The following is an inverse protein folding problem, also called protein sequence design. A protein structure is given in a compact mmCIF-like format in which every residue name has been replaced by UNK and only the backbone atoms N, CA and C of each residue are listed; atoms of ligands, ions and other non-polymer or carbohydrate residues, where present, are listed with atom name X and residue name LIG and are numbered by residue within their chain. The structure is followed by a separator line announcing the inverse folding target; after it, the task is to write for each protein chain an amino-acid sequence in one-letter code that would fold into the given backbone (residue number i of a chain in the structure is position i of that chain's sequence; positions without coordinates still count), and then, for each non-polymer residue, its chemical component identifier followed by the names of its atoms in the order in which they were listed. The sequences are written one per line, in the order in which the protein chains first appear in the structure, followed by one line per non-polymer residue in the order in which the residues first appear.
data_IF_747537052036
#
_entry.id   IF_747537052036
#
_cell.length_a   1.000
_cell.length_b   1.000
_cell.length_c   1.000
_cell.angle_alpha   90.00
_cell.angle_beta   90.00
_cell.angle_gamma   90.00
#
_symmetry.space_group_name_H-M   'P 1'
#
loop_
_entity.id
_entity.type
_entity.pdbx_description
1 polymer ?
#
# COMPACT_ATOMS: atom_id res chain seq x y z
N UNK A 1 48.19 14.36 4.85
CA UNK A 1 47.84 13.04 6.25
C UNK A 1 46.20 13.43 6.27
N UNK A 2 45.11 12.67 6.32
CA UNK A 2 43.92 12.96 6.28
C UNK A 2 43.09 11.99 5.42
N UNK A 3 43.51 10.58 4.87
CA UNK A 3 42.80 9.51 4.97
C UNK A 3 42.11 8.72 5.57
N UNK A 4 42.43 8.23 7.26
CA UNK A 4 41.92 7.67 7.63
C UNK A 4 40.43 8.03 8.14
N UNK A 5 39.75 8.91 8.32
CA UNK A 5 38.46 9.30 8.48
C UNK A 5 37.60 9.00 7.84
N UNK A 6 37.78 8.57 6.96
CA UNK A 6 36.79 7.90 5.56
C UNK A 6 36.29 6.64 6.13
N UNK A 7 37.25 5.69 6.49
CA UNK A 7 36.90 4.22 7.16
C UNK A 7 36.01 4.17 8.11
N UNK A 8 35.89 5.21 9.31
CA UNK A 8 34.97 5.48 10.47
C UNK A 8 33.76 5.45 10.32
N UNK A 9 33.06 6.16 9.33
CA UNK A 9 32.12 6.55 8.91
C UNK A 9 31.08 5.76 8.11
N UNK A 10 31.80 4.58 7.54
CA UNK A 10 31.20 3.47 7.45
C UNK A 10 30.17 2.37 8.21
N UNK A 11 30.58 2.70 9.33
CA UNK A 11 30.58 1.46 10.12
C UNK A 11 28.36 1.83 10.69
N UNK A 12 27.95 2.85 10.83
CA UNK A 12 26.68 3.52 11.01
C UNK A 12 25.64 3.30 9.59
N UNK A 13 26.50 3.20 8.46
CA UNK A 13 25.59 3.01 7.41
C UNK A 13 25.06 2.15 6.97
N UNK A 14 25.67 0.78 7.23
CA UNK A 14 25.57 -0.22 7.19
C UNK A 14 23.88 -1.12 7.60
N UNK A 15 24.36 -0.78 9.06
CA UNK A 15 22.83 -1.22 9.57
C UNK A 15 21.89 -0.33 9.38
N UNK A 16 21.68 1.29 8.74
CA UNK A 16 20.76 1.73 8.27
C UNK A 16 20.29 1.53 7.11
N UNK A 17 20.79 0.52 6.15
CA UNK A 17 20.94 0.01 4.70
C UNK A 17 19.83 -1.30 5.08
N UNK A 18 20.59 -1.91 6.22
CA UNK A 18 19.94 -3.11 6.31
C UNK A 18 18.10 -3.16 6.89
N UNK A 19 18.54 -2.04 7.72
CA UNK A 19 17.02 -2.09 8.00
C UNK A 19 16.00 -1.64 6.91
N UNK A 20 16.44 -1.10 5.84
CA UNK A 20 15.50 -0.14 4.70
C UNK A 20 15.93 -1.28 4.02
N UNK A 21 16.36 -2.47 3.16
CA UNK A 21 16.04 -3.08 2.65
C UNK A 21 15.07 -3.91 3.68
N UNK A 22 15.17 -4.22 4.36
CA UNK A 22 14.15 -5.22 5.08
C UNK A 22 12.78 -4.82 5.16
N UNK A 23 12.71 -3.83 5.01
CA UNK A 23 11.74 -2.71 5.38
C UNK A 23 11.14 -2.83 3.69
N UNK A 24 11.70 -2.54 2.52
CA UNK A 24 11.30 -3.24 1.05
C UNK A 24 11.00 -4.27 1.28
N UNK A 25 11.63 -5.32 1.16
CA UNK A 25 11.11 -6.39 1.18
C UNK A 25 9.29 -6.62 1.71
N UNK A 26 9.84 -6.53 2.99
CA UNK A 26 8.36 -6.46 3.83
C UNK A 26 7.30 -5.46 2.97
N UNK A 27 7.48 -4.54 2.45
CA UNK A 27 6.26 -3.78 1.76
C UNK A 27 6.22 -4.59 0.50
N UNK A 28 6.70 -4.97 -0.28
CA UNK A 28 7.20 -5.79 -1.73
C UNK A 28 6.01 -6.93 -1.47
N UNK A 29 6.10 -7.77 -0.28
CA UNK A 29 5.43 -8.88 0.65
C UNK A 29 4.01 -8.66 0.34
N UNK A 30 3.72 -7.65 1.40
CA UNK A 30 2.61 -6.69 1.65
C UNK A 30 1.84 -6.73 -0.03
N UNK A 31 2.08 -6.23 -0.66
CA UNK A 31 1.92 -5.71 -1.71
C UNK A 31 1.37 -6.90 -2.91
N UNK A 32 2.41 -7.95 -3.09
CA UNK A 32 2.19 -9.33 -3.53
C UNK A 32 0.86 -10.17 -3.12
N UNK A 33 0.83 -9.88 -1.55
CA UNK A 33 -0.14 -10.78 -1.21
C UNK A 33 -1.81 -10.29 -1.03
N UNK A 34 -1.34 -8.97 -1.52
CA UNK A 34 -3.12 -8.96 -1.67
C UNK A 34 -3.75 -8.84 -3.14
N UNK A 35 -3.12 -9.47 -3.63
CA UNK A 35 -3.76 -9.79 -5.27
C UNK A 35 -4.21 -11.09 -5.18
N UNK A 36 -3.09 -11.87 -4.63
CA UNK A 36 -3.32 -13.46 -4.73
C UNK A 36 -4.10 -14.19 -3.40
N UNK A 37 -5.66 -13.81 -2.94
CA UNK A 37 -6.51 -14.46 -2.30
C UNK A 37 -7.34 -15.61 -2.92
N UNK A 38 -6.93 -17.02 -2.99
CA UNK A 38 -7.23 -17.70 -3.81
C UNK A 38 -9.29 -18.13 -3.48
N UNK A 39 -9.93 -17.74 -4.07
CA UNK A 39 -11.50 -17.85 -3.62
C UNK A 39 -11.56 -20.09 -3.32
N UNK A 40 -11.44 -20.21 -1.97
CA UNK A 40 -11.69 -21.73 -1.75
C UNK A 40 -13.02 -21.60 -1.91
N UNK A 41 -13.50 -22.79 -2.33
CA UNK A 41 -14.81 -22.71 -2.65
C UNK A 41 -15.74 -23.13 -1.24
N UNK A 42 -16.26 -21.96 -0.63
CA UNK A 42 -16.85 -22.81 0.58
C UNK A 42 -18.06 -24.00 0.56
N UNK A 43 -18.05 -24.20 1.12
CA UNK A 43 -19.29 -25.75 1.51
C UNK A 43 -20.61 -24.76 1.76
N UNK A 44 -21.41 -25.21 1.13
CA UNK A 44 -23.07 -24.95 0.79
C UNK A 44 -23.53 -24.59 2.96
N UNK A 45 -23.60 -23.33 3.28
CA UNK A 45 -23.61 -22.97 4.73
C UNK A 45 -25.17 -23.05 4.73
N UNK A 46 -26.03 -23.53 5.56
CA UNK A 46 -27.36 -23.28 6.06
C UNK A 46 -28.14 -21.95 6.06
N UNK A 47 -29.01 -21.60 5.34
CA UNK A 47 -29.81 -20.52 5.38
C UNK A 47 -30.16 -20.26 6.89
N UNK A 48 -29.00 -19.57 7.68
CA UNK A 48 -30.02 -18.78 8.72
C UNK A 48 -30.80 -17.72 8.80
N UNK A 49 -31.79 -17.77 8.25
CA UNK A 49 -33.06 -16.76 8.58
C UNK A 49 -32.31 -15.54 9.47
N UNK A 50 -33.07 -14.17 8.74
CA UNK A 50 -32.67 -12.99 9.14
C UNK A 50 -32.24 -12.41 10.69
N UNK A 51 -30.93 -12.03 10.98
CA UNK A 51 -31.12 -11.27 11.92
C UNK A 51 -30.25 -9.75 11.32
N UNK A 52 -30.83 -8.84 11.37
CA UNK A 52 -30.41 -7.81 11.02
C UNK A 52 -29.24 -7.45 11.54
N UNK A 53 -28.10 -6.89 10.17
CA UNK A 53 -26.37 -7.15 10.46
C UNK A 53 -26.56 -5.81 10.81
N UNK A 54 -26.79 -5.01 11.98
CA UNK A 54 -26.72 -3.67 12.63
C UNK A 54 -25.03 -3.02 11.98
N UNK A 55 -24.28 -3.46 11.68
CA UNK A 55 -22.83 -3.24 11.19
C UNK A 55 -22.84 -2.74 9.78
N UNK A 56 -23.61 -3.18 9.29
CA UNK A 56 -23.78 -2.95 7.98
C UNK A 56 -24.39 -1.82 7.63
N UNK A 57 -25.86 -1.81 8.14
CA UNK A 57 -26.37 0.02 8.60
C UNK A 57 -25.67 0.66 8.84
N UNK A 58 -25.25 0.35 9.50
CA UNK A 58 -23.78 1.57 9.90
C UNK A 58 -22.79 1.75 9.09
N UNK A 59 -22.01 0.69 7.98
CA UNK A 59 -21.27 0.95 7.37
C UNK A 59 -22.06 1.84 5.90
N UNK A 60 -23.05 1.47 5.91
CA UNK A 60 -23.99 2.25 4.44
C UNK A 60 -24.13 3.80 4.85
N UNK A 61 -24.58 3.95 6.33
CA UNK A 61 -24.59 5.18 6.22
C UNK A 61 -23.50 6.38 6.42
N UNK A 62 -22.37 5.77 7.12
CA UNK A 62 -21.06 6.33 6.56
C UNK A 62 -20.61 6.58 5.29
N UNK A 63 -20.88 5.63 4.53
CA UNK A 63 -20.17 5.56 2.90
C UNK A 63 -20.99 6.52 2.58
N UNK A 64 -22.35 6.70 2.76
CA UNK A 64 -23.28 7.61 2.48
C UNK A 64 -22.92 9.39 2.99
N UNK A 65 -22.46 9.63 4.27
CA UNK A 65 -22.10 11.02 4.98
C UNK A 65 -20.41 11.34 3.81
N UNK A 66 -19.87 10.21 4.18
CA UNK A 66 -18.04 10.27 3.28
C UNK A 66 -18.39 11.04 1.85
N UNK A 67 -19.54 9.89 1.00
CA UNK A 67 -19.57 10.60 -0.34
C UNK A 67 -20.48 11.93 -0.86
N UNK A 68 -21.29 12.46 0.26
CA UNK A 68 -22.04 13.58 0.72
C UNK A 68 -20.56 14.80 0.90
N UNK A 69 -19.55 14.38 1.50
CA UNK A 69 -18.53 15.79 1.97
C UNK A 69 -17.70 15.50 1.01
N UNK A 70 -17.48 14.71 -0.03
CA UNK A 70 -16.46 15.14 -0.92
C UNK A 70 -16.90 15.37 -2.18
N UNK A 71 -18.38 15.51 -2.15
CA UNK A 71 -19.32 15.91 -3.44
C UNK A 71 -19.36 17.41 -3.03
N UNK A 72 -19.50 17.90 -1.37
CA UNK A 72 -19.81 19.36 -1.19
C UNK A 72 -18.29 19.65 -1.43
N UNK A 73 -17.20 19.30 -0.91
CA UNK A 73 -15.80 19.64 -1.44
C UNK A 73 -15.75 19.72 -2.87
N UNK A 74 -16.50 18.91 -3.91
CA UNK A 74 -16.11 19.39 -5.02
C UNK A 74 -17.29 20.45 -5.93
N UNK A 75 -18.03 20.91 -4.70
CA UNK A 75 -19.04 21.83 -5.63
C UNK A 75 -20.55 21.58 -6.49
N UNK A 76 -20.77 20.29 -6.11
CA UNK A 76 -21.47 19.61 -6.89
C UNK A 76 -23.11 19.99 -5.89
N UNK A 77 -24.25 19.70 -6.83
CA UNK A 77 -25.88 20.08 -5.62
C UNK A 77 -26.01 18.73 -5.17
N UNK A 78 -26.37 18.80 -4.41
CA UNK A 78 -27.08 17.69 -3.63
C UNK A 78 -28.27 16.77 -4.27
N UNK A 79 -28.07 15.65 -4.47
CA UNK A 79 -29.05 14.76 -5.35
C UNK A 79 -29.76 14.51 -3.90
N UNK A 80 -31.09 14.82 -4.31
CA UNK A 80 -32.32 14.47 -4.15
C UNK A 80 -32.69 12.94 -4.24
N UNK A 81 -32.46 12.06 -2.78
CA UNK A 81 -32.88 10.63 -2.52
C UNK A 81 -34.48 10.61 -2.96
N UNK A 82 -34.49 9.81 -4.08
CA UNK A 82 -35.79 9.23 -4.46
C UNK A 82 -35.98 8.39 -3.68
N UNK A 83 -37.49 8.29 -3.27
CA UNK A 83 -37.42 6.35 -2.93
C UNK A 83 -37.70 5.52 -3.62
N UNK A 84 -37.50 4.53 -2.73
CA UNK A 84 -36.72 2.96 -3.44
C UNK A 84 -38.15 2.11 -3.61
N UNK A 85 -38.47 2.23 -5.51
CA UNK A 85 -39.78 1.69 -5.04
C UNK A 85 -39.63 -0.01 -4.90
N UNK A 86 -40.79 -0.50 -4.16
CA UNK A 86 -41.38 -1.83 -3.06
C UNK A 86 -40.81 -2.75 -4.94
N UNK A 87 -40.43 -4.11 -4.62
CA UNK A 87 -40.40 -4.86 -5.61
C UNK A 87 -41.77 -5.62 -5.57
N UNK A 88 -42.09 -5.42 -7.11
CA UNK A 88 -43.26 -6.31 -7.55
C UNK A 88 -43.16 -7.81 -7.79
N UNK A 89 -43.52 -8.41 -6.97
CA UNK A 89 -43.59 -9.92 -6.52
C UNK A 89 -43.84 -10.25 -7.96
N UNK A 90 -43.19 -10.79 -9.16
CA UNK A 90 -43.56 -11.60 -9.93
C UNK A 90 -43.99 -12.80 -10.05
N UNK A 91 -45.50 -13.10 -10.06
CA UNK A 91 -46.15 -14.41 -10.13
C UNK A 91 -45.11 -15.57 -11.05
N UNK A 92 -44.36 -16.51 -10.74
CA UNK A 92 -43.48 -17.59 -11.73
C UNK A 92 -44.85 -18.26 -12.20
N UNK A 93 -44.78 -18.32 -13.68
CA UNK A 93 -45.85 -19.10 -13.98
C UNK A 93 -44.91 -20.48 -14.38
N UNK A 94 -45.21 -21.44 -14.55
CA UNK A 94 -44.89 -23.33 -14.78
C UNK A 94 -44.30 -23.24 -16.05
N UNK A 95 -43.35 -24.29 -15.74
CA UNK A 95 -42.33 -24.32 -16.51
C UNK A 95 -43.14 -25.56 -18.42
N UNK A 96 -43.00 -24.88 -19.35
CA UNK A 96 -43.28 -25.30 -20.45
C UNK A 96 -41.93 -25.85 -21.52
N UNK A 97 -42.35 -27.23 -21.07
CA UNK A 97 -41.74 -28.33 -22.24
C UNK A 97 -40.50 -27.98 -22.56
N UNK A 98 -39.72 -29.12 -22.31
CA UNK A 98 -38.56 -29.59 -23.03
C UNK A 98 -37.93 -29.48 -24.80
N UNK A 99 -37.58 -28.44 -24.93
CA UNK A 99 -36.62 -28.38 -26.04
C UNK A 99 -35.69 -28.97 -26.59
N UNK A 100 -35.19 -30.35 -27.06
CA UNK A 100 -33.82 -30.88 -27.43
C UNK A 100 -32.94 -30.16 -28.09
N UNK A 101 -31.94 -30.02 -26.69
CA UNK A 101 -30.67 -30.04 -26.57
C UNK A 101 -29.87 -30.62 -27.54
N UNK A 102 -29.85 -29.77 -29.00
CA UNK A 102 -28.95 -29.58 -29.71
C UNK A 102 -27.21 -30.09 -29.45
N UNK A 103 -26.66 -31.09 -29.43
CA UNK A 103 -25.90 -31.51 -29.10
C UNK A 103 -24.26 -30.03 -29.50
N UNK A 104 -24.42 -29.64 -28.61
CA UNK A 104 -23.43 -28.50 -28.35
C UNK A 104 -22.07 -29.20 -28.51
N UNK A 105 -21.59 -29.70 -29.69
CA UNK A 105 -20.03 -30.05 -30.33
C UNK A 105 -19.49 -29.09 -28.98
N UNK A 106 -18.47 -29.09 -28.22
CA UNK A 106 -18.17 -28.54 -27.43
C UNK A 106 -16.62 -27.82 -28.32
N UNK A 107 -16.57 -27.02 -29.38
CA UNK A 107 -15.30 -26.27 -29.76
C UNK A 107 -14.58 -26.43 -28.68
N UNK A 108 -13.43 -26.98 -28.49
CA UNK A 108 -12.39 -26.55 -27.47
C UNK A 108 -12.22 -25.06 -27.27
N UNK A 109 -11.79 -24.78 -26.14
CA UNK A 109 -11.87 -23.37 -26.13
C UNK A 109 -10.84 -22.84 -26.86
N UNK A 110 -9.23 -24.08 -26.99
CA UNK A 110 -8.37 -23.72 -27.48
C UNK A 110 -8.94 -22.96 -28.65
N UNK A 111 -9.48 -23.26 -29.75
CA UNK A 111 -10.22 -23.77 -31.07
C UNK A 111 -11.12 -22.43 -30.91
N UNK A 112 -11.51 -21.70 -30.39
CA UNK A 112 -11.98 -20.68 -30.05
C UNK A 112 -11.36 -19.35 -29.79
N UNK A 113 -9.76 -19.85 -28.77
CA UNK A 113 -9.65 -18.48 -28.72
C UNK A 113 -8.57 -18.56 -29.58
N UNK A 114 -8.28 -19.27 -30.47
CA UNK A 114 -7.57 -19.18 -32.08
C UNK A 114 -8.28 -18.33 -32.87
N UNK A 115 -9.53 -19.03 -32.72
CA UNK A 115 -10.55 -18.00 -34.07
C UNK A 115 -10.42 -16.70 -33.50
N UNK A 116 -10.01 -16.35 -32.23
CA UNK A 116 -10.35 -15.03 -32.01
C UNK A 116 -9.08 -14.16 -31.71
N UNK A 117 -7.78 -14.80 -31.73
CA UNK A 117 -6.80 -14.19 -30.99
C UNK A 117 -5.88 -14.20 -32.90
N UNK A 118 -5.81 -12.90 -33.37
CA UNK A 118 -4.65 -12.76 -34.26
C UNK A 118 -3.78 -12.63 -33.71
N UNK A 119 -2.34 -13.30 -33.92
CA UNK A 119 -1.52 -13.42 -33.83
C UNK A 119 -0.45 -12.29 -33.96
N UNK A 120 -0.56 -11.93 -35.07
CA UNK A 120 -0.62 -10.36 -35.93
C UNK A 120 -0.19 -9.62 -35.06
N UNK A 121 -1.94 -9.23 -34.59
CA UNK A 121 -1.96 -7.86 -34.03
C UNK A 121 -1.48 -8.26 -32.00
N UNK A 122 -1.05 -8.90 -31.55
CA UNK A 122 -0.54 -9.63 -30.74
C UNK A 122 1.05 -9.03 -30.84
N UNK A 123 1.94 -9.48 -31.78
CA UNK A 123 3.13 -9.30 -32.02
C UNK A 123 3.47 -8.02 -32.18
N UNK A 124 2.52 -6.89 -32.74
CA UNK A 124 2.51 -5.59 -33.31
C UNK A 124 2.44 -4.94 -31.80
N UNK A 125 1.23 -5.16 -31.47
CA UNK A 125 1.15 -4.81 -29.64
C UNK A 125 2.72 -4.85 -29.01
N UNK A 126 2.96 -6.04 -28.77
CA UNK A 126 4.39 -6.12 -28.25
C UNK A 126 5.14 -5.38 -28.31
N UNK A 127 5.33 -5.06 -29.74
CA UNK A 127 6.71 -4.62 -30.34
C UNK A 127 6.07 -3.24 -29.85
N UNK A 128 4.90 -2.19 -29.90
CA UNK A 128 4.69 -1.15 -29.73
C UNK A 128 4.88 -1.15 -27.96
N UNK A 129 4.50 -1.61 -27.42
CA UNK A 129 4.96 -2.17 -25.75
C UNK A 129 6.11 -2.18 -25.30
N UNK A 130 7.11 -2.75 -26.27
CA UNK A 130 8.79 -2.86 -26.28
C UNK A 130 9.02 -1.15 -25.83
N UNK A 131 8.98 -0.67 -27.28
CA UNK A 131 9.16 1.24 -27.52
C UNK A 131 8.28 1.71 -26.29
N UNK A 132 7.04 1.62 -26.00
CA UNK A 132 6.88 2.69 -24.76
C UNK A 132 7.44 2.38 -23.41
N UNK A 133 7.95 0.84 -23.04
CA UNK A 133 8.69 1.01 -22.09
C UNK A 133 10.37 1.52 -21.99
N UNK A 134 10.51 1.62 -23.29
CA UNK A 134 11.93 2.63 -23.43
C UNK A 134 11.82 3.62 -23.23
N UNK A 135 10.79 4.53 -23.70
CA UNK A 135 10.47 5.69 -23.66
C UNK A 135 10.51 5.91 -22.05
N UNK A 136 9.76 5.22 -21.75
CA UNK A 136 9.38 5.18 -19.94
C UNK A 136 10.58 4.80 -19.09
N UNK A 137 11.79 4.03 -19.70
CA UNK A 137 12.96 4.30 -18.78
C UNK A 137 13.72 5.46 -18.89
N UNK A 138 13.91 5.80 -20.16
CA UNK A 138 15.03 7.13 -20.67
C UNK A 138 14.08 8.41 -19.63
N UNK A 139 12.90 8.32 -19.77
CA UNK A 139 12.50 9.50 -18.89
C UNK A 139 12.17 9.06 -17.63
N UNK A 140 12.06 8.41 -16.62
CA UNK A 140 12.73 8.11 -15.87
C UNK A 140 14.00 8.59 -15.30
N UNK A 141 14.72 7.74 -15.91
CA UNK A 141 16.45 8.04 -15.95
C UNK A 141 16.60 9.41 -15.85
N UNK A 142 16.18 10.35 -16.78
CA UNK A 142 16.08 11.84 -16.92
C UNK A 142 15.51 12.26 -15.44
N UNK A 143 13.92 11.99 -14.89
CA UNK A 143 14.09 12.45 -13.95
C UNK A 143 14.57 12.44 -12.34
N UNK A 144 15.34 10.66 -12.27
CA UNK A 144 16.17 10.56 -11.15
C UNK A 144 17.77 11.40 -11.46
N UNK A 145 18.21 11.43 -12.52
CA UNK A 145 19.44 12.18 -12.47
C UNK A 145 18.79 13.73 -11.96
N UNK A 146 17.91 14.59 -12.49
CA UNK A 146 17.34 16.30 -12.15
C UNK A 146 17.34 15.67 -10.35
N UNK A 147 16.10 15.18 -10.15
CA UNK A 147 15.78 15.03 -8.76
C UNK A 147 17.34 14.79 -8.29
N UNK A 148 17.99 13.76 -8.45
CA UNK A 148 19.28 13.60 -7.87
C UNK A 148 20.20 14.37 -7.38
N UNK A 149 20.59 15.35 -8.70
CA UNK A 149 21.89 15.84 -8.97
C UNK A 149 21.20 17.09 -7.96
N UNK A 150 19.87 17.85 -7.99
CA UNK A 150 19.36 19.31 -7.36
C UNK A 150 19.34 18.85 -5.78
N UNK A 151 18.75 17.48 -5.54
CA UNK A 151 18.53 17.11 -4.14
C UNK A 151 19.84 16.69 -3.34
N UNK A 152 20.67 16.01 -3.97
CA UNK A 152 21.75 15.60 -3.41
C UNK A 152 22.61 16.45 -3.25
N UNK A 153 23.56 17.36 -4.16
CA UNK A 153 23.94 18.35 -4.12
C UNK A 153 23.65 19.73 -2.80
N UNK A 154 22.24 19.94 -2.66
CA UNK A 154 21.86 20.63 -2.23
C UNK A 154 21.91 20.10 -0.33
N UNK A 155 21.94 19.09 -0.32
CA UNK A 155 21.97 18.10 0.80
C UNK A 155 23.41 18.24 1.49
N UNK A 156 24.85 18.29 0.63
CA UNK A 156 25.72 18.32 0.80
C UNK A 156 26.42 19.44 1.31
N UNK A 157 25.87 20.35 1.07
CA UNK A 157 25.46 22.39 1.27
C UNK A 157 24.96 21.93 2.38
N UNK A 158 24.15 21.79 2.74
CA UNK A 158 23.58 21.97 4.10
C UNK A 158 24.13 21.23 5.51
N UNK A 159 25.03 20.00 5.44
CA UNK A 159 25.80 19.47 6.47
C UNK A 159 27.14 20.48 6.63
N UNK A 160 26.76 21.63 7.30
CA UNK A 160 27.44 22.16 7.88
C UNK A 160 27.36 21.71 9.73
N UNK A 161 28.37 22.05 10.27
CA UNK A 161 28.77 20.60 11.38
C UNK A 161 27.56 21.20 12.74
N UNK A 162 26.09 20.40 12.57
CA UNK A 162 25.01 20.89 13.47
C UNK A 162 25.92 20.10 14.56
N UNK A 163 26.46 19.14 14.36
CA UNK A 163 27.23 17.92 15.45
C UNK A 163 28.15 18.76 16.60
N UNK A 164 28.70 19.05 16.59
CA UNK A 164 28.91 20.18 18.09
C UNK A 164 27.82 20.95 18.42
N UNK A 165 27.19 22.09 17.81
CA UNK A 165 26.18 22.75 18.60
C UNK A 165 24.67 21.61 19.52
N UNK A 166 24.52 20.17 18.58
CA UNK A 166 23.66 19.33 19.27
C UNK A 166 24.81 18.59 20.75
N UNK A 167 25.72 18.59 21.17
CA UNK A 167 26.26 17.50 21.37
C UNK A 167 26.37 18.54 23.25
N UNK A 168 26.45 19.59 23.14
CA UNK A 168 26.45 20.37 24.33
C UNK A 168 25.07 20.78 24.96
N UNK A 169 23.87 20.58 24.14
CA UNK A 169 22.67 20.84 24.71
C UNK A 169 22.27 19.73 24.89
N UNK A 170 22.43 18.65 24.24
CA UNK A 170 22.21 17.47 25.53
C UNK A 170 22.84 16.86 26.61
N UNK A 171 24.35 18.02 26.77
CA UNK A 171 25.44 17.34 27.92
C UNK A 171 24.53 18.07 28.90
N UNK A 172 23.60 19.47 28.58
CA UNK A 172 23.35 19.97 29.39
C UNK A 172 22.07 19.45 30.04
N UNK A 173 21.71 19.42 29.12
CA UNK A 173 20.09 18.71 29.75
C UNK A 173 19.89 17.77 30.68
N UNK A 174 21.41 17.04 29.97
CA UNK A 174 21.36 15.44 31.19
C UNK A 174 22.03 16.03 32.70
N UNK A 175 23.12 17.03 32.29
CA UNK A 175 23.72 17.60 33.34
C UNK A 175 22.66 18.02 34.54
N UNK A 176 21.52 19.20 33.62
CA UNK A 176 19.82 19.55 34.61
C UNK A 176 18.98 18.70 34.64
N UNK A 177 18.83 17.75 34.53
CA UNK A 177 17.90 16.58 34.91
C UNK A 177 18.79 15.95 36.09
N UNK A 178 20.02 15.58 36.14
CA UNK A 178 21.15 15.34 37.47
C UNK A 178 20.93 15.96 38.16
N UNK A 179 21.08 17.05 38.00
CA UNK A 179 20.67 18.69 39.94
C UNK A 179 19.52 18.14 40.27
N UNK A 180 18.58 17.28 39.75
CA UNK A 180 17.07 17.20 40.49
C UNK A 180 17.30 15.77 41.45
N UNK A 181 16.65 15.88 41.95
CA UNK A 181 16.52 14.15 42.99
C UNK A 181 15.58 13.38 42.30
N UNK A 182 14.38 14.00 41.41
CA UNK A 182 13.83 13.47 40.44
C UNK A 182 14.20 13.08 39.31
N UNK A 183 14.94 13.92 38.84
CA UNK A 183 16.00 13.06 37.27
C UNK A 183 16.86 12.27 37.80
N UNK A 184 17.73 12.37 38.74
CA UNK A 184 18.46 11.34 39.30
C UNK A 184 17.57 9.75 39.45
N UNK A 185 16.65 9.55 39.92
CA UNK A 185 15.81 8.75 39.99
C UNK A 185 15.39 7.99 38.80
N UNK A 186 15.08 8.73 37.57
CA UNK A 186 15.04 7.95 36.53
C UNK A 186 16.31 8.00 35.74
N UNK A 187 17.38 8.46 35.57
CA UNK A 187 18.42 7.80 35.67
C UNK A 187 19.11 6.63 36.41
N UNK A 188 18.72 6.63 37.12
CA UNK A 188 18.92 4.78 38.01
C UNK A 188 18.21 3.98 37.36
N UNK A 189 16.68 4.06 37.28
CA UNK A 189 15.65 3.87 36.60
C UNK A 189 15.83 3.07 35.40
N UNK A 190 16.45 4.13 34.44
CA UNK A 190 17.04 3.86 32.95
C UNK A 190 18.46 2.96 33.02
N UNK A 191 19.28 3.24 33.60
CA UNK A 191 20.22 2.45 34.08
C UNK A 191 20.04 0.88 34.34
N UNK A 192 18.54 0.99 35.28
CA UNK A 192 18.17 -0.33 35.69
C UNK A 192 17.78 -1.33 34.54
N UNK A 193 16.97 -0.16 33.87
CA UNK A 193 16.22 -0.81 32.59
C UNK A 193 17.48 -1.42 31.24
N UNK A 194 18.20 -0.58 31.10
CA UNK A 194 19.24 -1.33 30.10
C UNK A 194 20.40 -2.26 30.71
N UNK A 195 20.65 -2.43 32.15
CA UNK A 195 21.69 -3.57 32.59
C UNK A 195 20.48 -4.67 32.88
N UNK A 196 19.11 -4.85 32.65
CA UNK A 196 18.34 -6.06 32.90
C UNK A 196 18.85 -7.38 32.17
N UNK A 197 19.25 -7.70 32.22
CA UNK A 197 19.72 -9.19 31.16
C UNK A 197 18.54 -9.93 30.59
N UNK A 198 18.45 -9.90 30.06
CA UNK A 198 17.27 -10.83 29.19
C UNK A 198 17.26 -12.70 30.01
N UNK A 199 16.58 -12.89 30.54
CA UNK A 199 17.05 -14.46 30.91
C UNK A 199 16.01 -15.06 30.46
#
# INVERSE_FOLDING_TARGET
MNHLSLLLAAQGWGELIVVLIFFMISALGQLLSAKNKPKRPRPPRPQKEGVPNKGQEVADKLRGEVEDFLREMQGKPPKKKSPKPKPVVLKVEQPVVAEKVTDMRQESVRDHVSKHLNTADIAQQVAKLGDDVEYADERLEQHLHERFDHKVGSLERRVQPVEEILKDSRAQDIAQMLRSPAGMRQAIIASEILRRPEI
#
